data_IF_635598546184
#
_entry.id   IF_635598546184
#
_cell.length_a   1.000
_cell.length_b   1.000
_cell.length_c   1.000
_cell.angle_alpha   90.00
_cell.angle_beta   90.00
_cell.angle_gamma   90.00
#
_symmetry.space_group_name_H-M   'P 1'
#
loop_
_entity.id
_entity.type
_entity.pdbx_description
1 polymer ?
#
# COMPACT_ATOMS: atom_id res chain seq x y z
N UNK A 1 0.10 18.39 -3.54
CA UNK A 1 -0.10 17.06 -3.40
C UNK A 1 0.55 16.39 -2.19
N UNK A 2 0.71 15.54 -1.61
CA UNK A 2 0.91 15.44 -0.58
C UNK A 2 1.26 14.27 -0.09
N UNK A 3 1.53 13.04 -0.69
CA UNK A 3 1.47 11.65 -0.95
C UNK A 3 2.12 11.15 0.05
N UNK A 4 1.06 10.84 1.05
CA UNK A 4 1.41 9.66 2.21
C UNK A 4 1.61 8.21 2.11
N UNK A 5 2.20 7.80 3.18
CA UNK A 5 2.44 6.47 3.24
C UNK A 5 0.88 5.94 3.97
N UNK A 6 0.06 5.49 2.52
CA UNK A 6 -0.59 4.87 3.04
C UNK A 6 -2.13 4.65 1.57
N UNK A 7 -3.34 4.27 1.87
CA UNK A 7 -4.48 4.05 1.23
C UNK A 7 -4.21 5.26 0.16
N UNK A 8 -4.32 4.95 -1.23
CA UNK A 8 -4.34 6.48 -2.51
C UNK A 8 -5.21 5.34 -3.65
N UNK A 9 -5.98 5.80 -4.54
CA UNK A 9 -6.10 5.69 -5.63
C UNK A 9 -5.03 5.58 -6.66
N UNK A 10 -4.66 4.66 -7.41
CA UNK A 10 -4.06 5.11 -8.35
C UNK A 10 -5.06 3.85 -9.86
N UNK A 11 -5.39 5.16 -10.58
CA UNK A 11 -6.26 5.15 -11.59
C UNK A 11 -7.72 4.34 -11.04
N UNK A 12 -8.23 3.75 -11.20
CA UNK A 12 -9.56 3.22 -10.33
C UNK A 12 -9.20 2.37 -9.37
N UNK A 13 -8.31 1.25 -9.35
CA UNK A 13 -7.66 1.12 -7.99
C UNK A 13 -7.02 1.58 -6.83
N UNK A 14 -7.39 0.92 -5.83
CA UNK A 14 -6.32 1.48 -4.35
C UNK A 14 -5.18 0.72 -4.70
N UNK A 15 -4.12 1.64 -3.84
CA UNK A 15 -2.89 1.03 -3.65
C UNK A 15 -2.31 1.74 -2.40
N UNK A 16 -1.80 0.63 -1.76
CA UNK A 16 -0.72 1.21 -0.57
C UNK A 16 0.62 1.66 -0.32
N UNK A 17 0.57 2.97 -0.54
CA UNK A 17 1.71 3.87 -0.96
C UNK A 17 2.52 3.36 0.44
N UNK A 18 4.07 3.15 0.38
CA UNK A 18 5.24 2.54 1.50
C UNK A 18 5.74 3.30 1.66
N UNK A 19 6.65 4.37 0.63
CA UNK A 19 7.65 5.03 0.00
C UNK A 19 7.08 6.74 0.71
N UNK A 20 8.50 6.96 1.18
CA UNK A 20 8.48 8.53 2.08
C UNK A 20 8.34 9.68 0.87
N UNK A 21 7.60 10.77 0.93
CA UNK A 21 7.31 11.91 0.91
C UNK A 21 8.63 12.91 0.15
N UNK A 22 9.75 12.57 0.61
CA UNK A 22 11.01 13.38 0.24
C UNK A 22 11.49 12.07 -1.23
N UNK A 23 11.31 11.00 -0.72
CA UNK A 23 11.44 10.12 -2.15
C UNK A 23 10.42 10.22 -3.31
N UNK A 24 9.38 10.66 -2.92
CA UNK A 24 8.17 10.24 -3.83
C UNK A 24 8.72 12.21 -4.44
N UNK A 25 8.40 12.70 -4.02
CA UNK A 25 8.90 14.81 -4.60
C UNK A 25 10.04 14.44 -5.58
N UNK A 26 11.00 13.98 -5.09
CA UNK A 26 12.46 13.50 -6.10
C UNK A 26 12.66 12.86 -6.80
N UNK A 27 11.54 11.65 -7.06
CA UNK A 27 11.67 10.49 -7.56
C UNK A 27 10.85 11.03 -9.12
N UNK A 28 9.42 11.66 -8.29
CA UNK A 28 8.06 11.91 -9.37
C UNK A 28 7.31 10.68 -9.19
N UNK A 29 8.15 9.27 -8.43
CA UNK A 29 7.37 8.60 -8.61
C UNK A 29 6.82 7.66 -7.04
N UNK A 30 5.77 7.05 -6.68
CA UNK A 30 6.05 5.94 -5.48
C UNK A 30 6.14 4.85 -5.44
N UNK A 31 6.44 4.08 -4.20
CA UNK A 31 6.75 3.06 -4.11
C UNK A 31 5.63 1.64 -3.69
N UNK A 32 4.52 1.18 -4.17
CA UNK A 32 3.35 1.11 -3.72
C UNK A 32 2.84 -0.57 -3.92
N UNK A 33 1.95 -1.25 -2.94
CA UNK A 33 1.03 -2.62 -2.69
C UNK A 33 -0.20 -2.23 -3.77
N UNK A 34 -0.27 -3.79 -4.48
CA UNK A 34 -2.03 -3.23 -4.74
C UNK A 34 -2.64 -3.88 -3.37
N UNK A 35 -3.90 -2.94 -3.91
CA UNK A 35 -5.13 -3.42 -2.26
C UNK A 35 -5.78 -4.45 -2.87
N UNK A 36 -6.90 -5.35 -2.24
CA UNK A 36 -8.06 -6.08 -3.37
C UNK A 36 -8.80 -6.25 -1.98
N UNK A 37 -10.07 -6.18 -2.21
CA UNK A 37 -11.50 -6.49 -1.56
C UNK A 37 -11.66 -8.10 -1.10
N UNK A 38 -11.11 -8.88 -2.41
CA UNK A 38 -11.71 -10.08 -2.42
C UNK A 38 -10.88 -11.00 -1.48
N UNK A 39 -11.15 -12.09 -0.58
CA UNK A 39 -10.94 -12.63 0.05
C UNK A 39 -9.47 -13.70 -0.40
N UNK A 40 -8.64 -13.59 0.40
CA UNK A 40 -7.24 -14.20 0.50
C UNK A 40 -6.70 -15.20 0.77
N UNK A 41 -6.36 -15.93 0.34
CA UNK A 41 -6.25 -17.54 1.27
C UNK A 41 -4.82 -17.75 1.73
N UNK A 42 -3.99 -17.04 0.89
CA UNK A 42 -2.42 -16.98 1.32
C UNK A 42 -2.26 -16.47 2.58
N UNK A 43 -2.57 -15.61 3.04
CA UNK A 43 -2.37 -14.84 4.35
C UNK A 43 -0.82 -14.65 4.62
N UNK A 44 -0.18 -14.00 5.41
CA UNK A 44 1.20 -13.26 5.65
C UNK A 44 2.23 -14.24 5.71
N UNK A 45 3.40 -13.52 5.24
CA UNK A 45 3.59 -12.50 4.57
C UNK A 45 2.99 -11.96 2.87
N UNK A 46 2.65 -12.80 2.08
CA UNK A 46 2.34 -12.38 1.54
C UNK A 46 0.96 -11.91 0.80
N UNK A 47 0.27 -11.84 1.82
CA UNK A 47 -1.08 -10.69 2.20
C UNK A 47 -0.88 -10.23 3.31
N UNK A 48 -1.36 -9.36 3.19
CA UNK A 48 -2.17 -8.29 5.34
C UNK A 48 -2.98 -8.02 5.14
N UNK A 49 -4.44 -8.37 6.17
CA UNK A 49 -5.25 -7.92 6.01
C UNK A 49 -5.35 -6.71 6.70
N UNK A 50 -6.27 -5.64 6.10
CA UNK A 50 -6.23 -4.28 7.27
C UNK A 50 -8.10 -4.24 7.57
N UNK A 51 -7.51 -3.98 8.52
CA UNK A 51 -8.93 -3.37 10.12
C UNK A 51 -8.98 -1.82 9.64
N UNK A 52 -9.39 -1.16 8.73
CA UNK A 52 -10.10 0.14 8.48
C UNK A 52 -11.11 0.11 8.67
N UNK A 53 -11.67 1.08 9.50
CA UNK A 53 -13.48 1.44 9.77
C UNK A 53 -13.83 2.36 9.10
N UNK A 54 -12.71 3.42 8.53
CA UNK A 54 -13.25 4.16 7.58
C UNK A 54 -13.66 3.39 5.61
N UNK A 55 -13.30 2.10 5.94
CA UNK A 55 -13.87 1.27 4.77
C UNK A 55 -14.80 0.40 4.98
N UNK A 56 -15.62 0.37 4.00
CA UNK A 56 -17.08 -0.34 4.06
C UNK A 56 -17.04 -2.04 3.58
N UNK A 57 -15.49 -2.18 3.54
CA UNK A 57 -15.14 -3.83 2.82
C UNK A 57 -13.67 -4.16 3.69
N UNK A 58 -13.35 -5.06 4.04
CA UNK A 58 -12.34 -5.53 4.42
C UNK A 58 -11.03 -5.33 3.44
N UNK A 59 -10.20 -5.07 3.64
CA UNK A 59 -9.08 -5.06 2.24
C UNK A 59 -8.26 -5.69 3.05
N UNK A 60 -6.98 -6.36 1.44
CA UNK A 60 -5.73 -7.30 1.74
C UNK A 60 -4.63 -6.44 0.97
N UNK A 61 -3.74 -6.28 1.38
CA UNK A 61 -2.50 -5.79 0.70
C UNK A 61 -1.99 -7.19 0.08
N UNK A 62 -1.65 -7.11 -1.27
CA UNK A 62 -0.82 -7.82 -2.07
C UNK A 62 0.73 -7.72 -1.77
N UNK A 63 1.16 -8.14 -0.74
CA UNK A 63 2.48 -7.69 -0.18
C UNK A 63 3.95 -7.75 -1.16
N UNK A 64 3.47 -8.88 -2.55
CA UNK A 64 4.30 -9.45 -3.32
C UNK A 64 4.40 -8.64 -4.39
N UNK A 65 2.62 -8.24 -4.65
CA UNK A 65 2.84 -6.94 -5.89
C UNK A 65 3.11 -5.59 -5.48
N UNK A 66 4.40 -5.46 -6.04
CA UNK A 66 4.93 -4.12 -5.54
C UNK A 66 4.80 -3.40 -6.49
N UNK A 67 4.70 -2.43 -6.96
CA UNK A 67 4.87 -1.22 -8.00
C UNK A 67 5.71 -0.08 -7.62
N UNK A 68 6.13 0.10 -8.90
CA UNK A 68 6.89 2.18 -8.86
C UNK A 68 5.22 2.67 -9.79
N UNK A 69 4.90 3.40 -9.16
CA UNK A 69 4.20 4.23 -10.41
C UNK A 69 4.41 5.66 -10.00
N UNK A 70 3.81 6.68 -11.40
CA UNK A 70 4.04 8.24 -11.27
C UNK A 70 2.95 8.11 -10.63
N UNK A 71 3.75 9.58 -9.63
CA UNK A 71 2.76 10.63 -8.54
C UNK A 71 1.64 11.11 -9.22
N UNK A 72 1.81 11.31 -10.75
CA UNK A 72 0.63 11.98 -11.55
C UNK A 72 -0.47 11.23 -11.17
N UNK A 73 -0.15 9.84 -11.77
CA UNK A 73 -1.30 8.71 -11.56
C UNK A 73 -1.88 8.42 -10.19
N UNK A 74 -1.79 8.93 -9.27
CA UNK A 74 -2.54 9.09 -7.77
C UNK A 74 -3.48 10.11 -8.07
N UNK A 75 -4.64 9.27 -7.47
CA UNK A 75 -5.86 10.40 -6.81
C UNK A 75 -6.10 10.56 -5.90
N UNK A 76 -7.28 10.37 -5.41
CA UNK A 76 -7.72 10.93 -4.14
C UNK A 76 -7.14 9.59 -3.01
N UNK A 77 -6.52 10.69 -1.77
CA UNK A 77 -6.22 9.83 -0.64
C UNK A 77 -7.38 9.09 -0.12
N UNK A 78 -7.27 8.25 -0.08
CA UNK A 78 -8.82 7.31 0.71
C UNK A 78 -8.21 7.65 2.72
N UNK A 79 -6.86 6.93 2.87
CA UNK A 79 -6.61 7.32 4.52
C UNK A 79 -5.40 7.17 4.57
N UNK A 80 -4.90 7.53 5.66
CA UNK A 80 -3.46 6.78 6.70
C UNK A 80 -3.79 5.48 7.11
N UNK A 81 -2.73 4.88 6.79
CA UNK A 81 -2.82 3.94 7.62
C UNK A 81 -1.81 3.98 9.18
N UNK A 82 -2.06 3.26 9.95
CA UNK A 82 -1.43 3.09 11.36
C UNK A 82 -0.18 2.82 11.35
N UNK A 83 1.21 3.62 11.88
CA UNK A 83 2.13 2.57 11.69
C UNK A 83 2.76 1.13 11.75
N UNK A 84 2.02 0.44 12.82
CA UNK A 84 1.88 -0.62 12.75
C UNK A 84 1.48 -1.52 11.84
N UNK A 85 0.17 -0.93 10.95
CA UNK A 85 0.02 -1.78 9.61
C UNK A 85 1.15 -1.53 8.47
N UNK A 86 1.90 -0.23 8.10
CA UNK A 86 2.43 0.16 7.87
C UNK A 86 4.11 -0.74 7.66
N UNK A 87 4.37 -0.89 8.82
CA UNK A 87 5.33 -1.74 9.62
C UNK A 87 5.21 -3.50 9.30
N UNK A 88 4.12 -3.67 9.40
CA UNK A 88 3.91 -5.37 8.94
C UNK A 88 3.80 -5.43 7.35
N UNK A 89 3.59 -4.51 6.74
CA UNK A 89 3.14 -4.34 5.41
C UNK A 89 4.98 -4.76 4.75
N UNK A 90 5.79 -3.66 5.69
CA UNK A 90 7.21 -3.78 4.92
C UNK A 90 7.76 -5.00 5.62
N UNK A 91 7.85 -5.68 6.60
CA UNK A 91 7.82 -6.80 7.54
C UNK A 91 7.70 -7.88 6.10
N UNK A 92 6.38 -7.86 5.93
CA UNK A 92 6.31 -8.93 5.54
C UNK A 92 7.04 -8.74 3.78
N UNK A 93 7.16 -7.87 3.22
CA UNK A 93 7.74 -7.55 1.85
C UNK A 93 9.50 -8.03 2.27
N UNK A 94 10.28 -7.99 3.91
CA UNK A 94 11.85 -8.56 3.76
C UNK A 94 11.64 -9.43 3.70
N UNK A 95 10.25 -10.35 4.72
CA UNK A 95 10.46 -12.09 4.37
C UNK A 95 10.12 -12.76 3.06
N UNK A 96 10.03 -11.94 2.45
CA UNK A 96 9.58 -12.25 0.85
C UNK A 96 10.90 -12.29 0.12
N UNK A 97 12.11 -11.31 0.47
CA UNK A 97 12.97 -11.23 -0.44
C UNK A 97 13.84 -10.90 0.26
N UNK A 98 14.24 -10.40 1.23
CA UNK A 98 15.03 -10.28 2.34
C UNK A 98 15.19 -12.00 3.09
N UNK A 99 16.02 -11.83 3.73
CA UNK A 99 16.32 -13.49 4.41
C UNK A 99 17.05 -13.16 5.50
#
# INVERSE_FOLDING_TARGET
LDPTRGREQAGERPVLVLSHNVFNDRSGTVIAMALTSAPQKAGFPLTLELADPALSKKSCVKISQLRTLSTERLGKKITKLSDRELDLAIEGLNEIIGS
#
